data_IF_637381893618
#
_entry.id   IF_637381893618
#
_cell.length_a   1.000
_cell.length_b   1.000
_cell.length_c   1.000
_cell.angle_alpha   90.00
_cell.angle_beta   90.00
_cell.angle_gamma   90.00
#
_symmetry.space_group_name_H-M   'P 1'
#
loop_
_entity.id
_entity.type
_entity.pdbx_description
1 polymer ?
#
# COMPACT_ATOMS: atom_id res chain seq x y z
N UNK A 1 -4.52 -32.78 27.08
CA UNK A 1 -5.63 -31.10 27.01
C UNK A 1 -4.90 -29.67 26.96
N UNK A 2 -3.62 -29.72 26.94
CA UNK A 2 -2.58 -28.86 27.15
C UNK A 2 -2.13 -27.96 25.87
N UNK A 3 -2.03 -28.82 24.65
CA UNK A 3 -1.53 -28.19 23.57
C UNK A 3 -2.31 -26.83 23.19
N UNK A 4 -3.35 -26.84 23.59
CA UNK A 4 -4.61 -25.69 22.69
C UNK A 4 -4.45 -24.35 23.94
N UNK A 5 -4.00 -25.03 24.92
CA UNK A 5 -4.16 -24.09 25.84
C UNK A 5 -3.06 -22.62 26.41
N UNK A 6 -1.32 -23.82 25.77
CA UNK A 6 -0.47 -23.21 25.68
C UNK A 6 -0.41 -22.32 24.35
N UNK A 7 -0.92 -22.82 23.00
CA UNK A 7 -0.82 -22.33 21.86
C UNK A 7 -1.61 -20.47 21.71
N UNK A 8 -2.47 -20.73 22.99
CA UNK A 8 -3.79 -19.31 23.05
C UNK A 8 -3.11 -18.43 23.81
N UNK A 9 -2.32 -18.72 25.00
CA UNK A 9 -1.57 -17.82 25.83
C UNK A 9 -0.15 -17.17 25.24
N UNK A 10 0.82 -18.01 24.24
CA UNK A 10 1.37 -17.62 23.43
C UNK A 10 0.87 -16.03 22.46
N UNK A 11 -0.05 -16.75 22.33
CA UNK A 11 -0.27 -15.91 20.91
C UNK A 11 -1.13 -15.16 21.81
N UNK A 12 -1.65 -15.17 22.73
CA UNK A 12 -1.79 -13.56 23.33
C UNK A 12 -0.95 -12.78 24.15
N UNK A 13 0.57 -13.61 24.57
CA UNK A 13 1.39 -12.44 25.03
C UNK A 13 1.99 -12.23 23.51
N UNK A 14 1.88 -12.84 22.53
CA UNK A 14 2.49 -11.89 21.67
C UNK A 14 1.70 -10.83 21.18
N UNK A 15 0.29 -10.64 20.54
CA UNK A 15 -0.48 -9.62 20.66
C UNK A 15 -0.03 -8.68 21.51
N UNK A 16 -0.17 -9.21 22.66
CA UNK A 16 0.24 -8.02 24.31
C UNK A 16 1.54 -7.48 23.65
N UNK A 17 2.59 -8.01 23.64
CA UNK A 17 3.88 -7.55 23.61
C UNK A 17 3.82 -6.55 21.82
N UNK A 18 2.86 -7.04 21.18
CA UNK A 18 2.93 -6.30 19.83
C UNK A 18 2.19 -5.03 19.50
N UNK A 19 1.11 -5.28 20.59
CA UNK A 19 0.72 -4.13 20.72
C UNK A 19 1.20 -2.57 21.61
N UNK A 20 1.52 -3.06 22.68
CA UNK A 20 2.68 -2.36 23.74
C UNK A 20 3.60 -1.82 22.49
N UNK A 21 4.50 -2.46 21.73
CA UNK A 21 5.39 -1.93 20.84
C UNK A 21 5.03 -0.84 20.26
N UNK A 22 3.64 -1.27 19.62
CA UNK A 22 3.21 -0.25 18.46
C UNK A 22 2.71 1.10 19.40
N UNK A 23 2.10 0.89 20.82
CA UNK A 23 2.21 2.06 21.27
C UNK A 23 3.42 2.59 21.48
N UNK A 24 4.05 2.20 22.34
CA UNK A 24 5.45 3.45 22.56
C UNK A 24 6.01 3.57 20.78
N UNK A 25 5.83 2.84 20.07
CA UNK A 25 6.38 3.98 19.01
C UNK A 25 5.01 4.91 18.53
N UNK A 26 4.24 4.46 19.42
CA UNK A 26 2.79 6.08 18.36
C UNK A 26 3.23 6.94 19.62
N UNK A 27 3.63 6.67 20.88
CA UNK A 27 4.34 8.30 21.52
C UNK A 27 5.52 8.47 21.21
N UNK A 28 6.49 7.60 21.27
CA UNK A 28 8.16 8.18 20.44
C UNK A 28 7.86 9.08 19.09
N UNK A 29 6.71 8.87 18.45
CA UNK A 29 6.80 10.18 17.26
C UNK A 29 6.44 11.51 17.64
N UNK A 30 5.63 11.38 19.18
CA UNK A 30 5.22 13.01 19.49
C UNK A 30 6.22 13.49 20.25
N UNK A 31 7.12 13.34 20.20
CA UNK A 31 7.95 14.28 20.82
C UNK A 31 8.71 15.03 19.69
N UNK A 32 8.42 16.01 20.01
CA UNK A 32 8.34 17.68 19.23
C UNK A 32 9.44 17.80 18.68
N UNK A 33 9.54 17.28 17.39
CA UNK A 33 10.66 17.52 16.28
C UNK A 33 10.61 18.95 15.68
N UNK A 34 11.21 19.94 16.19
CA UNK A 34 11.12 21.03 15.60
C UNK A 34 11.68 21.11 14.27
N UNK A 35 11.33 21.17 13.02
CA UNK A 35 11.27 21.42 11.61
C UNK A 35 12.08 23.22 11.54
N UNK A 36 13.21 22.87 10.91
CA UNK A 36 13.68 24.25 10.25
C UNK A 36 13.45 25.08 9.55
N UNK A 37 12.63 26.47 9.70
CA UNK A 37 11.56 27.37 9.02
C UNK A 37 12.09 27.97 8.30
N UNK A 38 13.43 28.13 7.92
CA UNK A 38 14.02 28.65 7.08
C UNK A 38 13.79 27.45 5.72
N UNK A 39 13.93 26.03 5.69
CA UNK A 39 13.87 25.25 4.62
C UNK A 39 12.54 24.94 4.37
N UNK A 40 11.92 24.81 5.51
CA UNK A 40 10.27 23.83 5.52
C UNK A 40 9.11 24.81 5.85
N UNK A 41 8.04 25.02 5.50
CA UNK A 41 6.65 26.33 5.55
C UNK A 41 5.60 24.85 6.04
N UNK A 42 5.16 24.57 7.19
CA UNK A 42 3.86 23.89 7.60
C UNK A 42 2.58 24.52 6.86
N UNK A 43 1.53 23.74 6.12
CA UNK A 43 0.78 24.78 5.80
C UNK A 43 -0.82 24.32 6.92
N UNK A 44 -1.32 25.50 7.33
CA UNK A 44 -2.78 25.18 7.88
C UNK A 44 -3.60 23.74 8.21
N UNK A 45 -3.75 23.29 7.05
CA UNK A 45 -4.93 22.01 6.83
C UNK A 45 -4.52 20.85 7.85
N UNK A 46 -6.55 20.85 8.25
CA UNK A 46 -5.98 19.47 9.35
C UNK A 46 -5.99 18.09 8.45
N UNK A 47 -7.18 18.27 7.88
CA UNK A 47 -7.95 17.00 6.40
C UNK A 47 -7.77 17.24 5.33
N UNK A 48 -7.90 16.67 4.58
CA UNK A 48 -8.04 16.42 2.99
C UNK A 48 -8.82 15.11 2.63
N UNK A 49 -9.61 15.16 1.90
CA UNK A 49 -10.56 14.38 1.00
C UNK A 49 -9.84 14.70 -0.28
N UNK A 50 -9.42 13.33 -1.11
CA UNK A 50 -9.63 13.44 -2.69
C UNK A 50 -9.94 12.71 -3.27
N UNK A 51 -10.91 12.27 -4.51
CA UNK A 51 -10.96 11.47 -5.42
C UNK A 51 -9.67 11.14 -6.36
N UNK A 52 -9.14 10.43 -6.52
CA UNK A 52 -8.57 9.37 -7.99
C UNK A 52 -8.53 8.13 -8.50
N UNK A 53 -8.06 8.38 -9.52
CA UNK A 53 -7.96 6.78 -10.44
C UNK A 53 -6.59 6.45 -10.76
N UNK A 54 -6.38 5.35 -10.27
CA UNK A 54 -5.12 4.70 -9.84
C UNK A 54 -5.22 3.54 -11.15
N UNK A 55 -4.04 3.50 -11.71
CA UNK A 55 -4.01 2.55 -12.55
C UNK A 55 -2.66 1.88 -11.97
N UNK A 56 -2.85 0.45 -12.07
CA UNK A 56 -2.51 -0.33 -11.42
C UNK A 56 -2.24 -1.61 -12.23
N UNK A 57 -1.37 -2.04 -12.24
CA UNK A 57 -0.58 -3.94 -13.11
C UNK A 57 0.33 -4.49 -12.36
N UNK A 58 -0.39 -5.94 -12.73
CA UNK A 58 0.13 -6.87 -12.13
C UNK A 58 0.55 -7.72 -13.11
N UNK A 59 1.36 -8.23 -13.10
CA UNK A 59 1.90 -9.77 -13.83
C UNK A 59 2.34 -10.47 -13.04
N UNK A 60 2.19 -11.88 -13.12
CA UNK A 60 2.55 -13.10 -12.47
C UNK A 60 3.75 -13.93 -13.82
N UNK A 61 4.28 -14.29 -13.63
CA UNK A 61 5.53 -14.86 -14.05
C UNK A 61 5.61 -16.21 -13.83
N UNK A 62 5.20 -17.39 -14.32
CA UNK A 62 5.34 -18.84 -13.92
C UNK A 62 5.68 -19.99 -14.94
N UNK A 63 6.72 -20.74 -15.33
CA UNK A 63 7.10 -21.59 -16.20
C UNK A 63 7.06 -21.06 -17.39
N UNK A 64 7.87 -19.62 -17.47
CA UNK A 64 7.36 -19.06 -18.71
C UNK A 64 6.77 -18.59 -19.63
N UNK A 65 5.77 -18.39 -19.01
CA UNK A 65 4.20 -17.68 -18.69
C UNK A 65 3.60 -16.61 -18.08
N UNK A 66 2.90 -15.33 -19.08
CA UNK A 66 2.71 -14.29 -18.38
C UNK A 66 1.30 -14.73 -18.02
N UNK A 67 0.85 -14.12 -16.58
CA UNK A 67 -0.83 -13.85 -16.15
C UNK A 67 -0.23 -12.61 -15.94
N UNK A 68 -1.51 -12.39 -16.81
CA UNK A 68 -2.01 -10.70 -17.02
C UNK A 68 -3.10 -10.35 -16.41
N UNK A 69 -3.40 -9.23 -15.58
CA UNK A 69 -5.21 -9.07 -15.37
C UNK A 69 -5.08 -7.90 -16.24
N UNK A 70 -6.68 -8.07 -16.81
CA UNK A 70 -7.15 -6.79 -17.57
C UNK A 70 -7.08 -5.73 -16.90
N UNK A 71 -6.50 -4.58 -17.06
CA UNK A 71 -6.86 -3.13 -15.76
C UNK A 71 -7.72 -2.78 -16.23
N UNK A 72 -8.44 -3.21 -14.94
CA UNK A 72 -10.19 -2.17 -15.07
C UNK A 72 -9.86 -1.15 -14.80
N UNK A 73 -10.58 -0.03 -15.02
CA UNK A 73 -10.52 1.62 -14.49
C UNK A 73 -10.94 1.34 -12.58
N UNK A 74 -10.04 2.06 -12.31
CA UNK A 74 -10.13 1.80 -10.39
C UNK A 74 -10.57 3.54 -10.28
N UNK A 75 -11.76 3.34 -9.36
CA UNK A 75 -12.07 4.76 -8.90
C UNK A 75 -11.54 4.93 -7.36
N UNK A 76 -10.72 5.35 -6.56
CA UNK A 76 -10.27 5.48 -5.47
C UNK A 76 -10.95 7.05 -4.93
N UNK A 77 -10.93 6.91 -3.35
CA UNK A 77 -11.18 8.13 -2.68
C UNK A 77 -9.82 8.26 -1.26
N UNK A 78 -9.56 9.29 -1.31
CA UNK A 78 -8.70 9.02 0.13
C UNK A 78 -9.04 10.37 0.81
N UNK A 79 -8.77 10.10 2.02
CA UNK A 79 -8.81 11.15 3.18
C UNK A 79 -7.70 10.83 4.23
N UNK A 80 -7.02 12.31 4.40
CA UNK A 80 -6.20 12.66 5.25
C UNK A 80 -6.45 13.19 6.70
N UNK A 81 -6.00 12.98 8.09
CA UNK A 81 -6.33 13.25 9.09
C UNK A 81 -5.44 13.67 9.72
N UNK A 82 -4.92 14.41 9.07
CA UNK A 82 -3.14 14.96 9.64
C UNK A 82 -3.03 15.23 11.27
N UNK A 83 -3.77 16.05 11.54
CA UNK A 83 -3.79 16.31 13.29
C UNK A 83 -4.70 15.68 14.03
N UNK A 84 -5.58 14.67 13.91
CA UNK A 84 -6.16 14.10 14.64
C UNK A 84 -5.50 12.85 14.87
N UNK A 85 -4.99 12.26 13.74
CA UNK A 85 -4.24 10.39 13.81
C UNK A 85 -3.28 10.83 13.28
N UNK A 86 -2.89 11.63 12.19
CA UNK A 86 -1.11 11.98 11.09
C UNK A 86 -0.99 10.52 10.66
N UNK A 87 -2.34 10.53 9.57
CA UNK A 87 -2.71 8.55 8.71
C UNK A 87 -3.14 9.89 8.22
N UNK A 88 -2.84 9.21 6.37
CA UNK A 88 -4.09 8.94 5.40
C UNK A 88 -4.43 7.87 4.92
N UNK A 89 -5.32 7.61 4.83
CA UNK A 89 -6.37 6.62 4.09
C UNK A 89 -6.33 6.89 2.40
N UNK A 90 -6.19 5.84 1.81
CA UNK A 90 -6.71 5.13 0.46
C UNK A 90 -7.33 4.29 0.18
N UNK A 91 -8.54 4.43 -0.65
CA UNK A 91 -9.50 2.88 -1.16
C UNK A 91 -9.54 2.95 -2.16
N UNK A 92 -9.10 2.09 -2.79
CA UNK A 92 -9.86 1.67 -4.21
C UNK A 92 -10.12 0.73 -4.79
N UNK A 93 -11.00 0.64 -5.78
CA UNK A 93 -11.56 -0.39 -6.62
C UNK A 93 -11.99 -0.65 -7.92
N UNK A 94 -12.33 -1.53 -8.59
CA UNK A 94 -13.04 -1.25 -9.72
C UNK A 94 -14.43 -1.30 -10.10
N UNK A 95 -14.56 -0.39 -10.63
CA UNK A 95 -15.89 0.27 -11.10
C UNK A 95 -16.27 -0.08 -11.99
N UNK A 96 -15.78 -0.10 -12.99
CA UNK A 96 -15.97 -1.16 -14.55
C UNK A 96 -15.12 -1.20 -14.90
N UNK A 97 -15.33 -3.05 -15.04
CA UNK A 97 -15.02 -3.66 -15.68
C UNK A 97 -14.89 -3.41 -17.37
N UNK A 98 -13.67 -2.95 -17.74
CA UNK A 98 -13.07 -2.97 -19.20
C UNK A 98 -13.31 -4.51 -19.94
N UNK A 99 -14.77 -4.68 -20.48
CA UNK A 99 -14.33 -5.92 -21.35
C UNK A 99 -13.27 -5.49 -22.70
N UNK A 100 -12.43 -6.37 -22.60
CA UNK A 100 -11.56 -6.58 -23.63
C UNK A 100 -12.00 -8.05 -24.22
N UNK A 101 -11.05 -7.34 -25.46
CA UNK A 101 -11.17 -8.64 -26.21
C UNK A 101 -10.91 -10.35 -26.03
N UNK A 102 -11.18 -10.29 -25.02
CA UNK A 102 -10.52 -11.41 -24.02
C UNK A 102 -12.13 -11.78 -23.15
N UNK A 103 -12.96 -11.14 -22.96
CA UNK A 103 -14.33 -10.79 -22.53
C UNK A 103 -14.36 -11.51 -20.75
N UNK A 104 -12.99 -11.35 -20.19
CA UNK A 104 -12.53 -11.68 -18.90
C UNK A 104 -12.95 -10.01 -17.99
N UNK A 105 -13.49 -9.89 -17.15
CA UNK A 105 -13.37 -9.06 -16.43
C UNK A 105 -12.30 -8.76 -14.82
N UNK A 106 -11.43 -8.72 -14.74
CA UNK A 106 -10.44 -8.51 -13.92
C UNK A 106 -10.82 -7.37 -12.26
N UNK A 107 -10.85 -7.81 -11.60
CA UNK A 107 -11.29 -6.89 -10.41
C UNK A 107 -9.86 -6.69 -9.29
N UNK A 108 -9.83 -5.17 -9.26
CA UNK A 108 -8.88 -4.97 -7.59
C UNK A 108 -9.53 -4.23 -6.81
N UNK A 109 -9.18 -4.82 -5.77
CA UNK A 109 -9.78 -4.07 -4.78
C UNK A 109 -7.89 -3.75 -3.56
N UNK A 110 -7.79 -2.21 -3.20
CA UNK A 110 -6.73 -1.70 -3.01
C UNK A 110 -6.98 -0.35 -1.55
N UNK A 111 -6.08 -1.14 -0.64
CA UNK A 111 -6.60 -0.23 0.39
C UNK A 111 -5.09 0.40 1.05
N UNK A 112 -4.78 1.56 1.43
CA UNK A 112 -3.42 1.55 1.46
C UNK A 112 -3.45 2.45 2.95
N UNK A 113 -2.46 2.38 3.36
CA UNK A 113 -2.45 3.49 4.83
C UNK A 113 -0.89 4.34 4.95
N UNK A 114 -0.59 5.19 4.75
CA UNK A 114 0.28 6.16 4.82
C UNK A 114 0.35 6.96 6.36
N UNK A 115 1.59 6.83 6.57
CA UNK A 115 1.95 8.15 8.16
C UNK A 115 3.19 8.33 7.55
N UNK A 116 3.08 10.09 7.20
CA UNK A 116 4.30 10.60 7.31
C UNK A 116 4.83 11.44 8.29
N UNK A 117 5.31 10.98 9.40
CA UNK A 117 6.19 11.62 10.37
C UNK A 117 7.36 12.59 10.01
N UNK A 118 7.94 13.18 10.46
CA UNK A 118 8.67 14.29 10.41
C UNK A 118 10.16 13.38 10.21
N UNK A 119 10.17 12.27 10.73
CA UNK A 119 11.33 11.44 10.89
C UNK A 119 11.06 9.96 10.19
N UNK A 120 10.03 9.24 10.75
CA UNK A 120 9.43 8.19 9.92
C UNK A 120 8.15 8.10 9.21
N UNK A 121 8.88 7.66 8.14
CA UNK A 121 7.46 6.96 7.11
C UNK A 121 6.72 5.97 7.43
N UNK A 122 5.18 5.90 7.26
CA UNK A 122 5.14 4.04 7.41
C UNK A 122 4.28 4.22 6.56
N UNK A 123 4.04 3.12 5.46
CA UNK A 123 2.81 3.02 4.27
C UNK A 123 2.81 1.59 4.55
N UNK A 124 1.86 1.20 4.71
CA UNK A 124 0.70 -0.23 4.36
C UNK A 124 0.00 -0.26 3.31
N UNK A 125 -0.02 -1.51 2.71
CA UNK A 125 -1.44 -1.53 2.20
C UNK A 125 -2.07 -2.99 1.95
N UNK A 126 -2.93 -3.06 1.93
CA UNK A 126 -3.71 -4.66 1.38
C UNK A 126 -4.20 -4.72 -0.20
N UNK A 127 -4.09 -5.33 -1.25
CA UNK A 127 -4.56 -5.73 -2.34
C UNK A 127 -4.76 -6.98 -2.50
N UNK A 128 -6.04 -6.60 -3.12
CA UNK A 128 -6.76 -7.99 -4.08
C UNK A 128 -6.91 -8.36 -5.31
N UNK A 129 -6.40 -9.31 -6.07
CA UNK A 129 -6.04 -8.81 -7.12
C UNK A 129 -6.83 -10.39 -7.96
N UNK A 130 -8.07 -10.21 -8.85
CA UNK A 130 -8.67 -11.44 -9.39
C UNK A 130 -9.03 -11.12 -10.92
N UNK A 131 -9.34 -12.45 -11.59
CA UNK A 131 -9.52 -12.78 -13.19
C UNK A 131 -7.65 -12.21 -13.62
N UNK A 132 -7.39 -13.35 -14.11
CA UNK A 132 -5.78 -13.17 -14.86
C UNK A 132 -6.43 -14.19 -16.46
N UNK A 133 -5.69 -13.81 -17.12
CA UNK A 133 -5.48 -14.78 -18.54
C UNK A 133 -3.70 -14.52 -18.69
N UNK A 134 -3.76 -15.76 -19.87
CA UNK A 134 -2.32 -15.72 -20.49
C UNK A 134 -2.33 -15.55 -22.03
N UNK A 135 -1.55 -15.24 -22.51
CA UNK A 135 -2.12 -14.83 -24.14
C UNK A 135 -0.57 -15.98 -24.94
N UNK A 136 -1.14 -16.55 -25.59
CA UNK A 136 -0.37 -16.91 -26.73
C UNK A 136 -0.75 -16.61 -28.10
N UNK A 137 0.67 -16.90 -29.12
CA UNK A 137 0.46 -16.20 -30.49
C UNK A 137 -0.06 -17.77 -31.24
N UNK A 138 -0.61 -18.26 -31.50
CA UNK A 138 -0.94 -19.54 -32.66
C UNK A 138 -1.60 -19.05 -34.00
N UNK A 139 -0.99 -19.26 -34.74
CA UNK A 139 -0.73 -19.64 -36.88
C UNK A 139 -1.08 -17.90 -36.94
N UNK A 140 -0.61 -17.01 -36.60
CA UNK A 140 -0.57 -15.28 -35.84
C UNK A 140 -1.86 -14.64 -35.35
N UNK A 141 -2.58 -15.66 -34.78
CA UNK A 141 -3.68 -15.10 -33.83
C UNK A 141 -3.14 -15.25 -32.62
N UNK A 142 -3.89 -14.40 -31.88
CA UNK A 142 -3.46 -13.60 -30.13
C UNK A 142 -5.04 -15.26 -29.66
N UNK A 143 -4.81 -16.48 -29.10
CA UNK A 143 -5.27 -16.84 -28.13
C UNK A 143 -5.08 -16.87 -26.62
N UNK A 144 -6.27 -16.89 -25.79
CA UNK A 144 -6.32 -15.99 -24.86
C UNK A 144 -6.86 -17.40 -23.77
N UNK A 145 -6.07 -17.60 -22.43
CA UNK A 145 -6.40 -18.76 -21.50
C UNK A 145 -6.95 -17.80 -20.46
N UNK A 146 -8.72 -17.91 -20.07
CA UNK A 146 -8.85 -17.34 -19.09
C UNK A 146 -8.72 -18.09 -17.51
N UNK A 147 -8.30 -17.28 -16.40
CA UNK A 147 -8.23 -17.66 -15.34
C UNK A 147 -9.46 -16.90 -13.95
N UNK A 148 -10.25 -16.95 -14.30
CA UNK A 148 -11.50 -16.05 -13.51
C UNK A 148 -11.29 -16.37 -12.07
N UNK A 149 -11.17 -17.16 -11.69
CA UNK A 149 -10.97 -17.47 -10.12
C UNK A 149 -9.38 -17.01 -9.68
N UNK A 150 -8.28 -17.15 -10.21
CA UNK A 150 -7.41 -16.71 -9.81
C UNK A 150 -7.15 -15.33 -9.26
N UNK A 151 -6.75 -15.58 -7.92
CA UNK A 151 -6.42 -14.32 -7.27
C UNK A 151 -4.82 -14.19 -6.54
N UNK A 152 -4.72 -13.10 -6.60
CA UNK A 152 -3.69 -12.34 -5.84
C UNK A 152 -3.56 -11.89 -4.69
N UNK A 153 -3.69 -12.39 -3.22
CA UNK A 153 -3.92 -11.36 -2.52
C UNK A 153 -2.98 -11.15 -1.86
N UNK A 154 -2.08 -9.23 -1.30
CA UNK A 154 -0.96 -8.98 -1.40
C UNK A 154 -1.05 -8.11 -0.02
N UNK A 155 -0.19 -7.93 0.74
CA UNK A 155 -0.51 -6.89 2.08
C UNK A 155 1.15 -6.41 2.10
N UNK A 156 1.76 -5.17 2.84
CA UNK A 156 3.18 -4.87 2.60
C UNK A 156 2.98 -3.80 4.12
N UNK A 157 3.73 -3.82 4.62
CA UNK A 157 4.26 -2.79 5.55
C UNK A 157 6.13 -2.18 5.06
N UNK A 158 6.19 -0.98 4.74
CA UNK A 158 7.15 -0.24 5.00
C UNK A 158 7.42 0.34 5.92
N UNK A 159 8.87 1.10 6.15
CA UNK A 159 8.96 2.05 6.92
C UNK A 159 10.35 2.49 6.75
N UNK A 160 10.33 3.83 6.39
CA UNK A 160 11.39 4.44 6.17
C UNK A 160 12.13 5.45 6.87
N UNK A 161 13.20 5.47 7.62
CA UNK A 161 13.47 6.48 8.25
C UNK A 161 14.14 7.60 7.44
N UNK A 162 14.09 8.79 8.23
CA UNK A 162 14.75 10.48 7.32
C UNK A 162 16.21 10.37 8.25
N UNK A 163 17.30 10.84 7.80
CA UNK A 163 18.13 11.18 8.90
C UNK A 163 18.16 12.85 9.24
N UNK A 164 18.17 13.69 7.30
CA UNK A 164 18.22 15.11 8.18
C UNK A 164 16.43 15.03 7.56
N UNK A 165 15.84 15.19 8.36
CA UNK A 165 14.41 15.41 8.68
C UNK A 165 14.10 17.07 8.89
N UNK A 166 15.48 17.43 9.82
CA UNK A 166 14.90 19.24 9.94
C UNK A 166 14.40 20.17 8.61
N UNK A 167 15.60 19.31 8.03
CA UNK A 167 15.46 20.82 6.55
C UNK A 167 15.27 20.09 5.29
N UNK A 168 14.78 18.34 5.42
CA UNK A 168 14.56 17.62 4.05
C UNK A 168 12.29 17.27 4.64
N UNK A 169 11.48 17.81 3.89
CA UNK A 169 10.02 17.72 4.44
C UNK A 169 9.72 16.82 3.10
N UNK A 170 9.25 15.35 3.59
CA UNK A 170 9.08 14.31 2.82
C UNK A 170 7.33 14.68 2.78
N UNK A 171 7.05 14.43 3.36
CA UNK A 171 5.69 15.41 3.51
C UNK A 171 5.18 16.94 2.71
N UNK A 172 5.83 17.20 2.27
CA UNK A 172 6.22 17.92 1.28
C UNK A 172 5.74 18.03 -0.33
N UNK A 173 6.34 16.52 -0.23
CA UNK A 173 6.09 15.60 -1.72
C UNK A 173 4.81 14.94 -1.81
N UNK A 174 4.71 13.92 -0.75
CA UNK A 174 3.81 13.05 -0.65
C UNK A 174 2.38 13.53 -0.30
N UNK A 175 2.43 14.24 0.32
CA UNK A 175 1.00 15.12 1.66
C UNK A 175 0.76 16.50 1.18
N UNK A 176 1.84 16.93 0.26
CA UNK A 176 1.75 18.68 0.11
C UNK A 176 1.14 19.23 1.72
N UNK A 177 1.33 18.86 2.80
CA UNK A 177 1.12 19.62 3.94
C UNK A 177 2.02 20.67 4.35
N UNK A 178 2.99 20.53 3.83
CA UNK A 178 4.31 21.64 4.11
C UNK A 178 4.85 21.45 2.79
N UNK A 179 5.15 22.91 2.63
CA UNK A 179 6.61 23.23 1.20
C UNK A 179 7.74 23.51 2.18
N UNK A 180 8.45 22.43 0.55
CA UNK A 180 10.37 22.69 0.50
C UNK A 180 10.69 24.21 0.39
N UNK A 181 10.88 25.12 1.27
CA UNK A 181 11.66 26.48 1.05
C UNK A 181 12.87 26.64 0.17
N UNK A 182 13.50 26.08 0.87
CA UNK A 182 14.98 25.65 0.28
C UNK A 182 15.55 24.08 -0.06
N UNK A 183 15.89 24.00 -1.07
CA UNK A 183 16.59 22.64 -1.37
C UNK A 183 17.15 22.16 -0.40
N UNK A 184 16.97 20.85 -0.39
CA UNK A 184 17.63 19.81 1.30
C UNK A 184 17.68 18.37 0.10
N UNK A 185 19.01 17.29 1.13
CA UNK A 185 19.18 16.38 0.89
C UNK A 185 19.23 15.42 2.00
N UNK A 186 18.62 14.09 2.01
CA UNK A 186 18.90 13.39 2.93
C UNK A 186 18.90 11.96 2.70
N UNK A 187 20.31 11.39 3.72
CA UNK A 187 19.76 9.77 2.85
C UNK A 187 18.54 9.08 3.75
N UNK A 188 17.93 8.21 3.06
CA UNK A 188 17.26 7.39 3.94
C UNK A 188 16.92 5.76 3.87
N UNK A 189 16.94 5.65 5.35
CA UNK A 189 17.26 4.23 5.47
C UNK A 189 15.49 3.44 5.85
N UNK A 190 15.19 2.36 5.29
CA UNK A 190 14.16 1.57 4.91
C UNK A 190 14.07 0.27 5.06
N UNK A 191 13.19 -0.26 5.39
CA UNK A 191 12.83 -1.57 5.50
C UNK A 191 11.41 -1.85 5.33
N UNK A 192 11.23 -3.08 4.54
CA UNK A 192 9.95 -3.45 4.62
C UNK A 192 9.30 -4.92 4.53
N UNK A 193 8.43 -5.66 5.15
CA UNK A 193 8.01 -6.92 4.80
C UNK A 193 6.73 -6.92 4.13
N UNK A 194 6.53 -8.47 3.13
CA UNK A 194 5.40 -7.85 2.30
C UNK A 194 5.06 -9.43 2.06
N UNK A 195 3.62 -9.95 2.46
CA UNK A 195 3.01 -10.94 1.86
C UNK A 195 2.55 -11.47 0.77
N UNK A 196 2.53 -12.41 -0.23
CA UNK A 196 2.25 -12.21 -1.15
C UNK A 196 1.31 -14.01 -0.93
N UNK A 197 -0.10 -14.01 -1.51
CA UNK A 197 -0.81 -15.04 -1.31
C UNK A 197 -1.42 -15.16 -2.69
N UNK A 198 -1.27 -16.29 -3.71
CA UNK A 198 -1.87 -16.07 -5.05
C UNK A 198 -2.83 -18.52 -4.32
N UNK A 199 -4.13 -17.44 -5.03
CA UNK A 199 -5.19 -18.38 -5.14
C UNK A 199 -5.31 -19.33 -6.03
N UNK A 200 -5.25 -20.61 -6.71
CA UNK A 200 -5.16 -20.91 -8.05
C UNK A 200 -6.73 -20.93 -8.20
N UNK A 201 -7.01 -20.85 -9.89
CA UNK A 201 -8.28 -21.32 -9.98
C UNK A 201 -8.83 -22.53 -10.00
N UNK A 202 -9.55 -22.98 -9.31
CA UNK A 202 -10.46 -24.16 -9.38
C UNK A 202 -11.23 -24.70 -10.09
N UNK A 203 -11.09 -23.99 -11.08
CA UNK A 203 -11.50 -24.59 -12.93
C UNK A 203 -10.44 -25.67 -13.53
N UNK A 204 -9.11 -25.52 -13.12
CA UNK A 204 -8.16 -26.25 -13.43
C UNK A 204 -7.73 -27.48 -12.74
#
# INVERSE_FOLDING_TARGET
>A
MDKQLFRNATRHKIIQTVTFLFVIFCITSTLAQQKDTLYVQEYPHKWWIKAFVPNKMLIILHNKEAYNATYPQNIGVGVGLRKIIGMNLLVSFSVFPLKTDTGLSSSITDFQMHKYGKRLLIDGYYQDYRGFFTQREQNGKKAYTLFPDLAVKRWGLDGTYVLRHRRLSLRAAFEQSEKQIKSAGSLLLGSGFYYHKIVPDASQ
#
